data_IF_374424414749
#
_entry.id   IF_374424414749
#
_cell.length_a   1.000
_cell.length_b   1.000
_cell.length_c   1.000
_cell.angle_alpha   90.00
_cell.angle_beta   90.00
_cell.angle_gamma   90.00
#
_symmetry.space_group_name_H-M   'P 1'
#
loop_
_entity.id
_entity.type
_entity.pdbx_description
1 polymer ?
#
# COMPACT_ATOMS: atom_id res chain seq x y z
N UNK A 1 8.03 7.53 -8.04
CA UNK A 1 7.60 6.50 -6.72
C UNK A 1 6.80 5.67 -6.17
N UNK A 2 5.43 6.20 -6.38
CA UNK A 2 4.88 4.66 -6.32
C UNK A 2 4.64 3.49 -6.67
N UNK A 3 5.03 3.68 -8.15
CA UNK A 3 5.63 2.80 -9.15
C UNK A 3 6.64 2.08 -8.88
N UNK A 4 7.82 2.49 -7.91
CA UNK A 4 8.73 1.90 -7.03
C UNK A 4 8.51 1.35 -6.08
N UNK A 5 8.10 1.98 -5.47
CA UNK A 5 8.07 1.82 -3.61
C UNK A 5 6.94 1.61 -2.95
N UNK A 6 5.83 2.08 -4.05
CA UNK A 6 4.61 2.26 -3.44
C UNK A 6 3.88 0.81 -3.14
N UNK A 7 2.55 0.04 -2.36
CA UNK A 7 2.07 -0.71 -1.92
C UNK A 7 0.56 -0.29 -1.82
N UNK A 8 -0.12 -0.82 -2.95
CA UNK A 8 -1.31 -0.91 -2.98
C UNK A 8 -2.36 -2.28 -2.53
N UNK A 9 -2.59 -2.03 -1.68
CA UNK A 9 -3.38 -3.07 -0.78
C UNK A 9 -4.73 -3.23 -0.33
N UNK A 10 -5.52 -4.04 0.06
CA UNK A 10 -6.61 -3.71 0.89
C UNK A 10 -6.12 -4.45 2.37
N UNK A 11 -7.29 -3.97 3.63
CA UNK A 11 -7.25 -5.10 4.40
C UNK A 11 -8.34 -5.06 5.25
N UNK A 12 -8.41 -6.26 6.09
CA UNK A 12 -9.16 -6.35 6.48
C UNK A 12 -9.66 -6.18 8.15
N UNK A 13 -11.35 -6.30 8.61
CA UNK A 13 -11.39 -5.86 9.68
C UNK A 13 -12.00 -7.03 10.55
N UNK A 14 -11.69 -7.85 10.91
CA UNK A 14 -12.48 -8.81 11.59
C UNK A 14 -14.26 -9.14 12.19
N UNK A 15 -13.34 -7.48 13.50
CA UNK A 15 -14.37 -6.75 14.15
C UNK A 15 -15.98 -6.52 13.43
N UNK A 16 -15.59 -6.27 12.22
CA UNK A 16 -16.89 -5.89 11.73
C UNK A 16 -17.20 -6.20 10.53
N UNK A 17 -16.28 -7.64 10.14
CA UNK A 17 -16.36 -7.61 8.87
C UNK A 17 -16.31 -7.18 7.54
N UNK A 18 -15.17 -6.31 7.23
CA UNK A 18 -15.30 -5.42 6.54
C UNK A 18 -13.89 -5.38 5.94
N UNK A 19 -13.68 -4.94 4.71
CA UNK A 19 -12.76 -4.63 4.10
C UNK A 19 -12.47 -2.81 3.83
N UNK A 20 -11.28 -2.35 3.91
CA UNK A 20 -10.75 -1.03 3.56
C UNK A 20 -9.79 -0.51 2.72
N UNK A 21 -9.43 -0.46 2.03
CA UNK A 21 -7.88 0.28 0.97
C UNK A 21 -6.91 1.22 1.92
N UNK A 22 -5.68 0.35 1.36
CA UNK A 22 -4.59 1.05 2.55
C UNK A 22 -3.39 1.16 0.98
N UNK A 23 -3.20 2.50 0.97
CA UNK A 23 -1.92 3.13 0.33
C UNK A 23 -0.39 2.83 1.57
N UNK A 24 0.24 2.35 1.17
CA UNK A 24 1.27 3.06 1.88
C UNK A 24 2.59 2.88 0.64
N UNK A 25 3.83 3.93 1.15
CA UNK A 25 4.71 4.22 0.35
C UNK A 25 6.12 3.85 1.58
N UNK A 26 7.14 2.76 1.33
CA UNK A 26 8.29 2.83 1.57
C UNK A 26 9.52 3.98 0.71
N UNK A 27 10.94 4.26 2.04
CA UNK A 27 11.46 4.83 0.93
C UNK A 27 12.59 4.66 2.79
N UNK A 28 14.51 4.63 2.02
CA UNK A 28 15.27 5.01 2.72
C UNK A 28 15.45 6.26 3.23
N UNK A 29 15.29 7.53 1.97
CA UNK A 29 14.88 8.40 2.22
C UNK A 29 14.33 9.28 3.21
N UNK A 30 14.43 9.98 4.16
CA UNK A 30 13.21 10.63 5.01
C UNK A 30 12.68 11.90 4.63
N UNK A 31 13.47 12.82 4.01
CA UNK A 31 12.84 13.73 3.22
C UNK A 31 12.13 13.31 1.86
N UNK A 32 12.42 12.74 0.87
CA UNK A 32 11.71 11.91 0.11
C UNK A 32 9.95 11.11 0.49
N UNK A 33 10.00 10.68 1.90
CA UNK A 33 8.90 9.93 2.31
C UNK A 33 8.26 11.21 3.06
N UNK A 34 8.77 12.61 3.45
CA UNK A 34 8.20 13.38 4.32
C UNK A 34 7.63 13.67 3.53
N UNK A 35 7.88 14.52 2.03
CA UNK A 35 6.86 14.86 0.96
C UNK A 35 6.00 14.24 0.34
N UNK A 36 6.25 12.72 0.24
CA UNK A 36 5.13 12.03 0.19
C UNK A 36 3.85 11.84 1.05
N UNK A 37 4.19 11.84 2.32
CA UNK A 37 3.76 12.00 3.35
C UNK A 37 2.52 13.02 3.50
N UNK A 38 3.62 14.67 2.99
CA UNK A 38 2.83 15.65 2.62
C UNK A 38 1.86 15.44 2.19
N UNK A 39 2.30 15.12 0.87
CA UNK A 39 1.27 14.90 -0.29
C UNK A 39 -0.43 14.18 0.24
N UNK A 40 0.06 13.26 0.71
CA UNK A 40 -0.90 12.42 1.34
C UNK A 40 -1.45 13.12 2.76
N UNK A 41 -1.52 13.69 3.45
CA UNK A 41 -1.74 14.41 4.44
C UNK A 41 -1.71 13.50 5.77
N UNK A 42 -0.30 13.19 5.97
CA UNK A 42 0.29 12.49 7.00
C UNK A 42 1.41 12.76 7.69
N UNK A 43 1.45 12.25 8.29
CA UNK A 43 3.46 12.17 9.17
C UNK A 43 3.86 10.80 8.09
N UNK A 44 5.06 11.07 8.10
CA UNK A 44 6.27 10.03 8.10
C UNK A 44 6.41 9.26 9.31
N UNK A 45 6.26 7.99 9.30
CA UNK A 45 7.11 7.20 10.26
C UNK A 45 7.99 6.54 10.58
N UNK A 46 9.35 6.62 11.00
CA UNK A 46 10.09 5.40 11.22
C UNK A 46 10.14 3.86 10.83
N UNK A 47 10.23 3.40 10.12
CA UNK A 47 10.12 1.70 9.51
C UNK A 47 11.75 1.22 10.65
N UNK A 48 11.84 0.31 11.99
CA UNK A 48 12.74 -0.29 12.17
C UNK A 48 12.47 -1.66 11.99
N UNK A 49 13.39 -2.44 12.09
CA UNK A 49 13.82 -3.81 11.72
C UNK A 49 14.66 -4.35 13.28
N UNK A 50 14.32 -4.70 14.19
CA UNK A 50 14.55 -5.41 15.19
C UNK A 50 15.74 -4.13 16.11
N UNK A 51 14.81 -3.13 16.02
CA UNK A 51 15.18 -1.72 16.81
C UNK A 51 16.22 -0.64 15.48
N UNK A 52 16.26 -1.44 14.74
CA UNK A 52 17.54 -0.60 14.07
C UNK A 52 16.77 0.41 12.70
N UNK A 53 16.76 1.31 13.03
CA UNK A 53 16.10 2.36 11.58
C UNK A 53 16.47 1.64 10.14
N UNK A 54 15.21 1.22 9.46
CA UNK A 54 15.71 0.72 8.02
C UNK A 54 15.52 1.82 6.61
N UNK A 55 14.66 2.45 7.51
CA UNK A 55 13.93 3.29 6.23
C UNK A 55 12.41 4.03 6.92
N UNK A 56 11.94 4.85 6.28
CA UNK A 56 10.63 5.35 7.03
C UNK A 56 9.61 5.03 5.49
N UNK A 57 7.96 5.44 6.10
CA UNK A 57 6.83 4.70 5.50
C UNK A 57 5.90 6.34 5.46
N UNK A 58 4.79 6.19 5.00
CA UNK A 58 3.53 7.29 4.81
C UNK A 58 2.49 6.12 4.90
N UNK A 59 1.26 6.05 5.45
CA UNK A 59 0.23 5.53 4.99
C UNK A 59 -0.65 6.14 5.28
N UNK A 60 -1.52 5.91 4.55
CA UNK A 60 -3.37 6.23 4.53
C UNK A 60 -4.21 5.30 3.81
N UNK A 61 -5.66 5.25 4.76
CA UNK A 61 -6.61 4.14 4.19
C UNK A 61 -8.04 4.46 4.49
N UNK A 62 -8.80 4.39 3.95
CA UNK A 62 -10.36 4.41 3.63
C UNK A 62 -10.71 5.62 2.84
N UNK A 63 -11.03 6.46 3.15
CA UNK A 63 -11.84 7.70 2.15
C UNK A 63 -10.76 8.42 1.91
N UNK A 64 -9.57 8.74 3.04
CA UNK A 64 -8.28 9.47 2.40
C UNK A 64 -7.47 8.63 1.58
N UNK A 65 -7.02 6.88 1.51
CA UNK A 65 -6.67 6.51 0.61
C UNK A 65 -7.52 6.70 -0.97
N UNK A 66 -8.46 6.44 -0.77
CA UNK A 66 -9.87 6.42 -1.95
C UNK A 66 -9.11 8.11 -2.56
N UNK A 67 -8.98 8.80 -1.51
CA UNK A 67 -8.70 10.43 -2.23
C UNK A 67 -7.13 10.56 -3.17
N UNK A 68 -6.39 10.00 -2.50
CA UNK A 68 -4.91 9.95 -3.09
C UNK A 68 -4.61 8.79 -4.20
N UNK A 69 -5.71 7.86 -3.86
CA UNK A 69 -5.58 6.74 -4.91
C UNK A 69 -6.03 7.51 -6.17
N UNK A 70 -7.08 8.39 -6.47
CA UNK A 70 -7.65 9.43 -7.29
C UNK A 70 -6.65 10.01 -8.13
N UNK A 71 -6.06 10.36 -7.30
CA UNK A 71 -5.13 11.38 -7.59
C UNK A 71 -3.61 10.84 -8.70
N UNK A 72 -3.27 9.73 -8.11
CA UNK A 72 -2.22 9.29 -8.67
C UNK A 72 -2.37 7.74 -9.26
N UNK A 73 -3.59 7.63 -9.79
CA UNK A 73 -3.95 6.23 -10.55
C UNK A 73 -4.06 7.05 -11.92
N UNK A 74 -4.49 7.99 -12.66
CA UNK A 74 -4.15 8.43 -13.55
C UNK A 74 -2.20 8.17 -14.15
N UNK A 75 -1.51 8.57 -13.41
CA UNK A 75 -0.27 8.79 -13.38
C UNK A 75 0.46 7.23 -13.27
N UNK A 76 0.52 6.71 -12.63
CA UNK A 76 0.53 5.49 -12.47
C UNK A 76 1.25 4.22 -13.70
N UNK A 77 2.39 4.28 -14.46
CA UNK A 77 3.35 3.79 -15.24
C UNK A 77 3.10 1.72 -14.81
N UNK A 78 3.34 1.88 -13.52
CA UNK A 78 3.16 0.42 -13.11
C UNK A 78 2.07 -0.36 -13.52
N UNK A 79 1.66 -1.51 -14.39
CA UNK A 79 0.30 -2.06 -14.83
C UNK A 79 0.09 -2.88 -13.41
N UNK A 80 0.36 -3.28 -13.11
CA UNK A 80 0.35 -4.01 -11.68
C UNK A 80 -0.59 -3.03 -10.75
N UNK A 81 -0.21 -2.23 -9.98
CA UNK A 81 -0.63 -0.82 -9.64
C UNK A 81 -1.27 0.05 -10.27
N UNK A 82 -1.42 0.19 -11.17
CA UNK A 82 -2.54 0.81 -11.85
C UNK A 82 -3.41 -0.08 -12.06
N UNK A 83 -4.43 -1.38 -11.87
CA UNK A 83 -4.89 -2.31 -12.35
C UNK A 83 -5.42 -2.21 -10.86
N UNK A 84 -4.41 -2.66 -9.74
CA UNK A 84 -4.91 -2.59 -8.23
C UNK A 84 -5.87 -0.94 -7.92
N UNK A 85 -5.01 -0.25 -7.98
CA UNK A 85 -5.66 1.52 -7.66
C UNK A 85 -7.03 1.29 -8.36
N UNK A 86 -7.19 1.08 -10.27
CA UNK A 86 -8.62 0.97 -10.73
C UNK A 86 -9.36 0.33 -10.01
N UNK A 87 -8.98 -1.12 -9.42
CA UNK A 87 -9.68 -1.87 -8.93
C UNK A 87 -10.42 -1.96 -7.21
N UNK A 88 -9.67 -1.00 -6.79
CA UNK A 88 -10.13 -0.74 -5.44
C UNK A 88 -10.73 0.89 -5.47
N UNK A 89 -10.34 1.72 -6.92
CA UNK A 89 -11.45 2.78 -6.56
C UNK A 89 -13.02 2.35 -7.07
N UNK A 90 -13.27 1.65 -7.89
CA UNK A 90 -14.56 0.55 -8.44
C UNK A 90 -15.50 0.04 -7.48
N UNK A 91 -14.63 -0.94 -6.47
CA UNK A 91 -14.91 -1.40 -5.48
C UNK A 91 -15.44 -0.81 -4.03
N UNK A 92 -14.65 0.24 -3.58
CA UNK A 92 -14.97 0.97 -2.61
C UNK A 92 -15.63 2.22 -3.24
N UNK A 93 -15.66 2.70 -4.56
CA UNK A 93 -16.47 4.15 -4.82
C UNK A 93 -15.93 5.52 -3.51
N UNK A 94 -17.11 6.14 -3.18
CA UNK A 94 -16.99 6.81 -2.11
C UNK A 94 -17.34 6.25 -0.89
N UNK A 95 -17.41 5.20 -0.52
CA UNK A 95 -17.90 5.07 0.92
C UNK A 95 -16.43 4.57 1.75
N UNK A 96 -15.64 4.18 1.30
CA UNK A 96 -13.89 3.90 1.73
C UNK A 96 -14.16 2.06 2.90
N UNK A 97 -14.99 1.60 3.17
CA UNK A 97 -15.12 0.59 3.64
C UNK A 97 -16.50 0.04 3.21
N UNK A 98 -16.22 -1.61 2.71
CA UNK A 98 -17.20 -2.68 1.88
C UNK A 98 -17.49 -3.68 3.20
N UNK A 99 -18.49 -4.23 3.22
CA UNK A 99 -18.60 -5.37 4.02
C UNK A 99 -17.91 -6.70 3.32
N UNK A 100 -17.46 -7.52 3.59
CA UNK A 100 -17.00 -8.56 3.19
C UNK A 100 -15.75 -9.42 3.33
N UNK A 101 -15.15 -10.66 3.21
CA UNK A 101 -14.06 -10.84 3.49
C UNK A 101 -12.97 -11.61 2.19
N UNK A 102 -12.12 -10.80 1.90
CA UNK A 102 -10.99 -11.00 0.52
C UNK A 102 -9.52 -10.70 1.40
N UNK A 103 -8.64 -11.44 1.18
CA UNK A 103 -7.39 -11.41 1.70
C UNK A 103 -7.03 -10.52 0.25
N UNK A 104 -6.04 -9.99 0.34
CA UNK A 104 -5.35 -9.31 -0.79
C UNK A 104 -5.20 -9.49 -2.27
N UNK A 105 -4.95 -10.67 -2.00
CA UNK A 105 -4.56 -11.75 -3.46
C UNK A 105 -5.53 -12.06 -3.70
N UNK A 106 -6.78 -12.26 -3.20
CA UNK A 106 -7.93 -12.77 -3.73
C UNK A 106 -8.70 -11.78 -4.33
N UNK A 107 -8.46 -10.49 -3.42
CA UNK A 107 -9.06 -9.52 -4.13
C UNK A 107 -8.00 -8.88 -5.55
N UNK A 108 -7.14 -9.07 -5.61
CA UNK A 108 -6.31 -8.64 -6.88
C UNK A 108 -6.09 -9.33 -7.61
N UNK A 109 -6.81 -10.93 -8.07
CA UNK A 109 -6.46 -12.03 -8.14
C UNK A 109 -6.50 -11.66 -10.14
N UNK A 110 -7.26 -11.26 -10.39
CA UNK A 110 -7.32 -10.15 -11.68
C UNK A 110 -6.25 -9.11 -12.27
N UNK A 111 -5.51 -8.27 -11.67
CA UNK A 111 -4.77 -7.70 -11.95
C UNK A 111 -3.29 -8.44 -11.72
N UNK A 112 -2.30 -8.04 -13.19
CA UNK A 112 -0.90 -8.34 -12.75
C UNK A 112 0.22 -8.41 -11.51
N UNK A 113 0.10 -9.43 -11.33
CA UNK A 113 1.69 -9.71 -10.43
C UNK A 113 2.39 -8.67 -9.96
N UNK A 114 2.90 -7.95 -8.86
CA UNK A 114 3.72 -6.96 -8.96
C UNK A 114 4.98 -7.11 -9.21
N UNK A 115 5.20 -6.01 -10.15
CA UNK A 115 6.39 -5.86 -10.84
C UNK A 115 7.95 -6.29 -10.35
N UNK A 116 8.02 -5.88 -8.87
CA UNK A 116 9.20 -6.68 -8.11
C UNK A 116 8.23 -7.05 -6.74
N UNK A 117 8.40 -8.72 -7.07
CA UNK A 117 8.54 -9.59 -5.87
C UNK A 117 9.42 -9.01 -5.06
N UNK A 118 9.82 -8.54 -4.19
CA UNK A 118 10.90 -7.97 -3.19
C UNK A 118 10.98 -9.66 -2.48
N UNK A 119 12.20 -10.39 -2.30
CA UNK A 119 12.14 -11.78 -1.94
C UNK A 119 11.54 -11.83 -0.88
N UNK A 120 10.41 -12.12 -0.04
CA UNK A 120 10.21 -11.90 0.95
C UNK A 120 11.98 -12.36 1.87
N UNK A 121 11.91 -11.80 3.08
CA UNK A 121 13.50 -11.94 3.73
C UNK A 121 13.13 -13.04 4.04
N UNK A 122 13.65 -14.52 3.34
CA UNK A 122 14.80 -15.86 3.76
C UNK A 122 15.10 -14.96 4.87
N UNK A 123 14.68 -15.65 6.17
CA UNK A 123 15.52 -15.48 7.20
C UNK A 123 16.54 -17.51 6.95
N UNK A 124 17.57 -17.15 5.95
CA UNK A 124 18.19 -18.08 5.94
C UNK A 124 19.22 -18.29 7.43
N UNK A 125 18.26 -18.89 8.22
CA UNK A 125 19.57 -19.31 9.34
C UNK A 125 20.17 -20.79 9.03
N UNK A 126 21.30 -19.53 8.70
CA UNK A 126 22.38 -20.70 8.79
C UNK A 126 22.85 -21.02 10.15
N UNK A 127 22.21 -22.35 10.56
CA UNK A 127 23.14 -22.47 11.75
C UNK A 127 24.03 -23.45 11.34
N UNK A 128 25.80 -22.92 11.59
CA UNK A 128 26.72 -23.65 11.27
C UNK A 128 26.38 -25.49 12.31
#
# INVERSE_FOLDING_TARGET
MIDGEGFVHIRFRSDRFTMYPRLRIYGTSRPIIAEAARIMGVNPFPRRDNGILVGWYASVSHLKALRVLRIVQPYLRDPSKSCRAKKILGTFGDVGTVRGYLRTPEFFKDCPPPTRIRKPRSIINHVQ
#
